data_IF_098039880238
#
_entry.id   IF_098039880238
#
_cell.length_a   1.000
_cell.length_b   1.000
_cell.length_c   1.000
_cell.angle_alpha   90.00
_cell.angle_beta   90.00
_cell.angle_gamma   90.00
#
_symmetry.space_group_name_H-M   'P 1'
#
loop_
_entity.id
_entity.type
_entity.pdbx_description
1 polymer ?
#
# COMPACT_ATOMS: atom_id res chain seq x y z
N UNK A 1 -25.34 -40.73 38.20
CA UNK A 1 -26.35 -40.28 37.19
C UNK A 1 -25.96 -38.85 38.14
N UNK A 2 -25.72 -38.08 36.50
CA UNK A 2 -26.07 -36.61 36.44
C UNK A 2 -25.45 -36.47 35.51
N UNK A 3 -26.14 -36.08 34.47
CA UNK A 3 -26.23 -35.78 32.89
C UNK A 3 -25.08 -34.90 32.29
N UNK A 4 -24.50 -35.17 31.35
CA UNK A 4 -23.53 -34.41 30.30
C UNK A 4 -25.11 -33.14 29.74
N UNK A 5 -24.58 -32.36 30.03
CA UNK A 5 -25.65 -30.82 29.32
C UNK A 5 -24.46 -30.71 27.65
N UNK A 6 -24.73 -31.38 27.11
CA UNK A 6 -24.44 -30.98 25.52
C UNK A 6 -25.05 -29.58 25.10
N UNK A 7 -24.16 -28.33 24.79
CA UNK A 7 -24.53 -27.63 24.45
C UNK A 7 -24.78 -27.39 22.97
N UNK A 8 -26.09 -27.54 22.16
CA UNK A 8 -26.16 -27.41 20.85
C UNK A 8 -25.56 -26.24 20.14
N UNK A 9 -24.86 -26.27 19.26
CA UNK A 9 -24.54 -24.80 18.61
C UNK A 9 -24.92 -24.60 17.55
N UNK A 10 -25.78 -25.36 17.11
CA UNK A 10 -26.85 -25.30 15.72
C UNK A 10 -28.22 -24.59 16.18
N UNK A 11 -28.49 -23.43 16.12
CA UNK A 11 -29.82 -23.07 15.81
C UNK A 11 -29.34 -21.57 14.88
N UNK A 12 -28.84 -21.94 13.69
CA UNK A 12 -29.13 -20.97 12.53
C UNK A 12 -30.32 -20.99 11.94
N UNK A 13 -30.97 -20.08 12.51
CA UNK A 13 -32.46 -20.10 12.07
C UNK A 13 -32.63 -19.05 10.35
N UNK A 14 -32.58 -19.79 9.94
CA UNK A 14 -33.00 -19.06 8.27
C UNK A 14 -33.56 -17.69 7.97
N UNK A 15 -32.94 -16.60 7.84
CA UNK A 15 -33.31 -14.97 7.79
C UNK A 15 -34.38 -14.81 6.63
N UNK A 16 -35.48 -15.84 6.69
CA UNK A 16 -36.23 -15.92 5.43
C UNK A 16 -37.32 -15.05 5.34
N UNK A 17 -37.98 -15.35 6.45
CA UNK A 17 -39.45 -14.84 7.21
C UNK A 17 -40.16 -13.39 7.50
N UNK A 18 -38.96 -12.63 7.55
CA UNK A 18 -39.30 -10.83 8.29
C UNK A 18 -39.78 -10.47 6.94
N UNK A 19 -40.50 -10.61 5.83
CA UNK A 19 -40.47 -10.18 5.01
C UNK A 19 -42.04 -10.65 4.13
N UNK A 20 -42.68 -10.10 5.34
CA UNK A 20 -44.32 -9.47 5.05
C UNK A 20 -45.28 -9.61 6.36
N UNK A 21 -44.54 -8.59 7.71
CA UNK A 21 -45.54 -7.74 8.19
C UNK A 21 -45.71 -6.27 7.87
N UNK A 22 -46.59 -6.08 6.78
CA UNK A 22 -47.30 -5.15 6.46
C UNK A 22 -47.78 -4.12 7.88
N UNK A 23 -46.85 -3.48 8.71
CA UNK A 23 -47.88 -2.82 9.52
C UNK A 23 -48.43 -1.67 8.73
N UNK A 24 -49.66 -1.95 8.56
CA UNK A 24 -50.74 -1.22 8.37
C UNK A 24 -51.13 -0.13 9.32
N UNK A 25 -49.47 0.74 9.48
CA UNK A 25 -49.76 2.24 9.97
C UNK A 25 -51.03 2.83 9.47
N UNK A 26 -51.92 2.99 10.18
CA UNK A 26 -53.25 4.31 9.85
C UNK A 26 -52.44 5.41 9.84
N UNK A 27 -52.45 6.26 8.90
CA UNK A 27 -52.07 7.47 8.60
C UNK A 27 -52.96 8.58 9.61
N UNK A 28 -53.06 8.36 11.03
CA UNK A 28 -53.26 9.29 12.03
C UNK A 28 -52.59 10.53 11.21
N UNK A 29 -53.73 11.52 10.90
CA UNK A 29 -52.91 13.03 9.63
C UNK A 29 -52.36 13.49 10.96
N UNK A 30 -50.53 13.38 10.02
CA UNK A 30 -49.78 13.91 10.90
C UNK A 30 -50.15 15.64 10.81
N UNK A 31 -50.26 16.21 11.93
CA UNK A 31 -49.94 17.95 11.79
C UNK A 31 -49.55 18.22 10.51
N UNK A 32 -49.40 19.41 10.28
CA UNK A 32 -48.99 20.07 9.03
C UNK A 32 -47.45 20.59 9.31
N UNK A 33 -47.33 20.43 10.78
CA UNK A 33 -46.04 21.07 10.90
C UNK A 33 -45.13 19.96 11.05
N UNK A 34 -45.30 18.66 11.54
CA UNK A 34 -44.90 17.39 11.81
C UNK A 34 -44.53 16.66 10.31
N UNK A 35 -45.45 16.85 9.45
CA UNK A 35 -44.90 16.50 8.33
C UNK A 35 -43.78 17.36 7.41
N UNK A 36 -43.90 18.70 7.99
CA UNK A 36 -42.97 19.58 7.52
C UNK A 36 -41.54 19.09 8.04
N UNK A 37 -41.32 19.29 9.26
CA UNK A 37 -40.72 18.25 10.07
C UNK A 37 -39.68 17.20 9.13
N UNK A 38 -40.42 16.14 8.75
CA UNK A 38 -40.02 14.65 8.20
C UNK A 38 -39.49 15.39 6.82
N UNK A 39 -40.32 16.14 6.17
CA UNK A 39 -39.82 16.78 4.48
C UNK A 39 -38.09 17.29 5.18
N UNK A 40 -38.00 18.38 6.21
CA UNK A 40 -36.92 19.09 6.33
C UNK A 40 -35.11 18.07 6.92
N UNK A 41 -36.04 16.75 7.99
CA UNK A 41 -35.05 15.87 8.44
C UNK A 41 -34.52 15.08 6.86
N UNK A 42 -35.19 14.54 6.19
CA UNK A 42 -35.05 14.19 4.98
C UNK A 42 -34.40 14.68 4.05
N UNK A 43 -34.54 15.90 3.87
CA UNK A 43 -33.41 16.85 3.07
C UNK A 43 -32.61 16.72 3.48
N UNK A 44 -31.93 16.86 4.93
CA UNK A 44 -31.28 16.97 5.91
C UNK A 44 -29.96 15.61 5.27
N UNK A 45 -31.08 14.51 5.84
CA UNK A 45 -30.01 13.51 5.94
C UNK A 45 -29.68 13.42 4.14
N UNK A 46 -30.20 13.84 3.08
CA UNK A 46 -30.31 13.75 1.59
C UNK A 46 -28.70 14.56 1.47
N UNK A 47 -28.75 15.61 1.91
CA UNK A 47 -27.62 16.75 2.06
C UNK A 47 -26.39 16.56 2.89
N UNK A 48 -26.46 15.67 3.76
CA UNK A 48 -25.34 14.99 4.27
C UNK A 48 -24.72 13.78 4.02
N UNK A 49 -25.66 13.20 3.25
CA UNK A 49 -25.45 11.84 2.45
C UNK A 49 -24.30 12.38 1.06
N UNK A 50 -25.10 13.27 0.55
CA UNK A 50 -24.49 13.48 -0.94
C UNK A 50 -22.82 14.33 -0.65
N UNK A 51 -23.03 15.47 0.67
CA UNK A 51 -21.83 15.70 0.87
C UNK A 51 -20.41 14.83 1.34
N UNK A 52 -20.81 13.96 2.07
CA UNK A 52 -20.00 12.69 2.28
C UNK A 52 -19.58 12.20 1.05
N UNK A 53 -20.47 11.77 -0.14
CA UNK A 53 -19.72 11.03 -0.87
C UNK A 53 -19.20 12.03 -1.89
N UNK A 54 -19.24 13.15 -2.11
CA UNK A 54 -18.80 14.40 -2.86
C UNK A 54 -17.25 14.01 -1.91
N UNK A 55 -17.69 14.54 -0.79
CA UNK A 55 -15.99 14.82 -0.12
C UNK A 55 -15.26 13.15 0.23
N UNK A 56 -15.85 11.70 0.03
CA UNK A 56 -15.18 10.86 -0.05
C UNK A 56 -14.57 11.00 -1.98
N UNK A 57 -15.03 11.14 -3.24
CA UNK A 57 -14.55 11.56 -4.10
C UNK A 57 -13.90 11.81 -4.40
N UNK A 58 -13.48 13.27 -3.89
CA UNK A 58 -12.59 14.26 -3.56
C UNK A 58 -11.10 13.90 -3.38
N UNK A 59 -11.18 12.81 -1.86
CA UNK A 59 -10.34 12.48 -1.12
C UNK A 59 -9.82 11.56 -2.02
N UNK A 60 -10.75 10.56 -3.01
CA UNK A 60 -9.96 9.09 -3.85
C UNK A 60 -9.39 10.03 -4.94
N UNK A 61 -9.80 10.91 -5.77
CA UNK A 61 -9.27 11.59 -6.21
C UNK A 61 -8.00 12.40 -6.26
N UNK A 62 -7.91 12.94 -4.65
CA UNK A 62 -6.73 13.83 -4.13
C UNK A 62 -5.80 12.46 -4.16
N UNK A 63 -5.96 11.42 -3.49
CA UNK A 63 -5.36 9.66 -3.45
C UNK A 63 -4.48 9.75 -4.47
N UNK A 64 -5.44 9.46 -6.05
CA UNK A 64 -4.59 8.81 -6.93
C UNK A 64 -3.60 9.82 -7.90
N UNK A 65 -3.82 11.56 -6.81
CA UNK A 65 -3.11 12.55 -7.43
C UNK A 65 -1.88 12.60 -6.51
N UNK A 66 -1.74 11.97 -5.43
CA UNK A 66 -0.48 12.65 -4.28
C UNK A 66 1.21 11.92 -5.26
N UNK A 67 1.45 12.57 -6.31
CA UNK A 67 2.80 12.48 -6.40
C UNK A 67 4.10 12.76 -5.52
N UNK A 68 3.56 12.81 -4.17
CA UNK A 68 4.09 13.02 -3.00
C UNK A 68 4.81 11.83 -2.14
N UNK A 69 4.07 10.97 -2.13
CA UNK A 69 4.82 9.90 -1.25
C UNK A 69 6.01 9.11 -1.56
N UNK A 70 7.09 8.71 -0.94
CA UNK A 70 8.21 8.60 -1.06
C UNK A 70 8.16 7.22 -1.57
N UNK A 71 6.97 5.99 -1.01
CA UNK A 71 6.87 4.83 -1.73
C UNK A 71 5.30 5.12 -2.55
N UNK A 72 6.23 4.87 -3.83
CA UNK A 72 4.74 4.90 -5.18
C UNK A 72 4.77 3.74 -4.86
N UNK A 73 3.72 3.12 -4.62
CA UNK A 73 2.42 1.57 -4.06
C UNK A 73 1.76 2.11 -5.44
N UNK A 74 1.43 0.85 -6.04
CA UNK A 74 -0.13 0.84 -6.84
C UNK A 74 -1.00 0.68 -5.70
N UNK A 75 -1.88 1.77 -5.62
CA UNK A 75 -3.32 1.61 -4.85
C UNK A 75 -3.34 0.30 -4.35
N UNK A 76 -3.34 -0.83 -4.93
CA UNK A 76 -4.17 -2.41 -4.94
C UNK A 76 -2.32 -3.17 -3.84
N UNK A 77 -1.39 -2.56 -4.12
CA UNK A 77 -0.60 -3.73 -3.87
C UNK A 77 0.00 -3.71 -2.49
N UNK A 78 -0.60 -4.97 -1.07
CA UNK A 78 -0.49 -4.66 -0.13
C UNK A 78 1.34 -5.41 0.28
N UNK A 79 1.88 -4.22 0.64
CA UNK A 79 3.33 -4.51 0.91
C UNK A 79 3.23 -5.00 2.48
N UNK A 80 4.41 -5.76 3.32
CA UNK A 80 4.07 -5.68 4.53
C UNK A 80 5.57 -4.60 4.89
N UNK A 81 5.33 -4.04 6.78
CA UNK A 81 6.26 -3.12 6.59
C UNK A 81 7.77 -4.02 6.39
N UNK A 82 7.91 -4.54 7.10
CA UNK A 82 9.23 -5.47 7.24
C UNK A 82 9.93 -5.40 5.33
N UNK A 83 9.38 -5.47 4.68
CA UNK A 83 9.57 -5.21 3.13
C UNK A 83 10.22 -3.51 3.06
N UNK A 84 9.48 -2.53 3.44
CA UNK A 84 9.96 -1.65 3.34
C UNK A 84 11.04 -0.79 4.36
N UNK A 85 12.32 -1.01 3.15
CA UNK A 85 13.57 -0.63 3.85
C UNK A 85 13.89 1.16 3.76
N UNK A 86 15.25 1.50 4.26
CA UNK A 86 15.82 3.08 3.92
C UNK A 86 15.53 3.10 2.30
N UNK A 87 15.85 2.71 1.57
CA UNK A 87 15.46 2.75 0.08
C UNK A 87 14.38 2.29 -0.74
N UNK A 88 13.69 2.35 0.31
CA UNK A 88 11.85 2.16 -0.25
C UNK A 88 11.53 0.56 -0.16
N UNK A 89 10.20 0.18 -1.28
CA UNK A 89 9.80 -0.99 -1.05
C UNK A 89 10.59 -1.80 -1.93
N UNK A 90 11.51 -3.03 -1.17
CA UNK A 90 12.46 -4.06 -2.08
C UNK A 90 11.30 -5.23 -3.02
N UNK A 91 11.42 -5.03 -4.42
CA UNK A 91 10.71 -5.99 -4.88
C UNK A 91 11.74 -6.88 -5.56
N UNK A 92 11.95 -8.33 -4.97
CA UNK A 92 12.83 -8.92 -5.31
C UNK A 92 11.99 -10.01 -6.57
N UNK A 93 12.64 -10.10 -7.97
CA UNK A 93 12.15 -10.63 -9.18
C UNK A 93 12.88 -11.84 -9.71
N UNK A 94 12.14 -12.87 -9.83
CA UNK A 94 12.70 -13.97 -9.63
C UNK A 94 13.38 -14.15 -11.81
N UNK A 95 12.99 -13.11 -12.45
CA UNK A 95 13.59 -13.10 -13.80
C UNK A 95 14.86 -12.42 -13.60
N UNK A 96 15.47 -13.33 -14.48
CA UNK A 96 17.37 -12.68 -14.57
C UNK A 96 17.48 -11.34 -15.17
N UNK A 97 18.04 -10.59 -14.37
CA UNK A 97 18.41 -9.13 -14.24
C UNK A 97 19.15 -8.51 -16.10
N UNK A 98 18.52 -7.88 -16.29
CA UNK A 98 18.97 -7.19 -17.68
C UNK A 98 20.09 -6.49 -17.61
N UNK A 99 21.28 -6.82 -17.83
CA UNK A 99 22.80 -6.45 -17.35
C UNK A 99 22.92 -5.30 -18.53
N UNK A 100 22.45 -5.58 -19.76
CA UNK A 100 22.25 -4.34 -21.16
C UNK A 100 21.76 -3.12 -20.96
N UNK A 101 20.45 -3.11 -20.32
CA UNK A 101 19.86 -2.07 -19.67
C UNK A 101 20.34 -1.29 -18.76
N UNK A 102 20.79 -1.94 -17.96
CA UNK A 102 21.28 -1.92 -16.59
C UNK A 102 22.89 -0.64 -16.94
N UNK A 103 23.68 -1.59 -17.85
CA UNK A 103 25.25 -0.95 -18.40
C UNK A 103 24.17 0.59 -19.12
N UNK A 104 23.39 0.56 -19.61
CA UNK A 104 23.02 1.26 -20.59
C UNK A 104 22.61 2.69 -19.98
N UNK A 105 21.80 2.40 -18.55
CA UNK A 105 21.08 3.20 -17.44
C UNK A 105 22.28 4.30 -17.24
N UNK A 106 23.19 3.30 -16.54
CA UNK A 106 24.18 3.51 -16.03
C UNK A 106 25.25 4.88 -17.24
N UNK A 107 25.45 4.17 -18.51
CA UNK A 107 25.94 5.59 -19.23
C UNK A 107 25.58 6.56 -19.36
N UNK A 108 23.99 6.71 -19.62
CA UNK A 108 22.89 7.35 -19.84
C UNK A 108 22.90 8.17 -18.59
N UNK A 109 22.78 7.91 -17.33
CA UNK A 109 23.18 8.59 -15.88
C UNK A 109 24.54 9.31 -15.62
N UNK A 110 25.53 8.79 -16.34
CA UNK A 110 26.88 9.63 -16.31
C UNK A 110 26.86 10.63 -17.23
N UNK A 111 26.75 10.15 -18.65
CA UNK A 111 26.41 11.52 -19.78
C UNK A 111 25.22 12.56 -18.49
N UNK A 112 24.70 12.28 -18.44
CA UNK A 112 23.71 13.41 -17.48
C UNK A 112 24.15 14.25 -17.03
N UNK A 113 25.16 13.51 -15.70
CA UNK A 113 25.44 13.99 -14.51
C UNK A 113 27.05 14.62 -14.89
N UNK A 114 27.51 14.34 -16.21
CA UNK A 114 28.94 14.77 -16.25
C UNK A 114 29.40 15.18 -17.74
N UNK A 115 28.23 15.26 -18.52
CA UNK A 115 28.45 15.29 -20.20
C UNK A 115 29.62 15.01 -21.01
N UNK A 116 30.47 15.54 -21.37
CA UNK A 116 31.27 15.30 -22.29
C UNK A 116 32.38 14.74 -21.56
N UNK A 117 32.65 14.64 -20.15
CA UNK A 117 33.73 13.83 -19.26
C UNK A 117 33.33 12.65 -18.88
N UNK A 118 31.76 12.32 -19.28
CA UNK A 118 31.07 11.27 -18.69
C UNK A 118 31.69 9.87 -18.79
N UNK A 119 32.62 9.28 -20.47
CA UNK A 119 33.63 8.57 -20.57
C UNK A 119 34.53 8.27 -19.80
N UNK A 120 35.09 9.79 -19.46
CA UNK A 120 36.55 9.34 -18.56
C UNK A 120 36.49 9.43 -17.43
N UNK A 121 35.67 9.86 -16.74
CA UNK A 121 34.81 9.93 -15.08
C UNK A 121 34.57 7.88 -15.25
N UNK A 122 33.52 7.38 -16.23
CA UNK A 122 33.51 5.40 -16.01
C UNK A 122 34.74 5.35 -16.15
N UNK A 123 35.77 5.68 -17.03
CA UNK A 123 37.05 4.67 -17.35
C UNK A 123 37.94 5.01 -15.92
N UNK A 124 38.11 6.41 -14.87
CA UNK A 124 38.38 6.43 -13.88
C UNK A 124 37.83 5.33 -12.84
N UNK A 125 36.36 5.42 -12.49
CA UNK A 125 35.81 4.49 -11.61
C UNK A 125 36.24 3.18 -11.83
N UNK A 126 36.01 2.44 -13.01
CA UNK A 126 36.68 1.30 -13.34
C UNK A 126 38.15 1.04 -13.01
N UNK A 127 39.24 1.51 -13.40
CA UNK A 127 40.48 1.24 -12.86
C UNK A 127 40.33 1.49 -11.07
N UNK A 128 39.52 2.34 -10.57
CA UNK A 128 39.94 2.30 -9.23
C UNK A 128 39.20 0.94 -8.81
N UNK A 129 38.10 0.30 -9.17
CA UNK A 129 37.59 -0.67 -9.17
C UNK A 129 38.75 -2.00 -9.41
N UNK A 130 38.60 -1.76 -10.22
CA UNK A 130 39.85 -3.12 -10.64
C UNK A 130 41.53 -2.86 -9.97
N UNK A 131 41.82 -2.18 -9.36
CA UNK A 131 42.90 -1.72 -8.54
C UNK A 131 43.13 -2.17 -7.48
N UNK A 132 41.38 -2.22 -6.59
CA UNK A 132 40.97 -2.00 -5.42
C UNK A 132 40.88 -4.16 -5.38
N UNK A 133 39.93 -4.56 -6.16
CA UNK A 133 40.22 -5.93 -6.55
C UNK A 133 41.49 -6.67 -6.34
N UNK A 134 42.37 -6.15 -7.31
CA UNK A 134 43.89 -6.89 -7.26
C UNK A 134 44.26 -6.72 -5.88
N UNK A 135 44.60 -5.60 -5.67
CA UNK A 135 45.14 -5.46 -4.26
C UNK A 135 44.23 -6.07 -2.90
N UNK A 136 42.66 -6.35 -2.97
CA UNK A 136 41.95 -6.70 -2.09
C UNK A 136 42.28 -8.70 -1.73
N UNK A 137 42.40 -9.07 -3.52
CA UNK A 137 43.10 -10.13 -3.88
C UNK A 137 44.19 -10.99 -3.49
N UNK A 138 44.69 -9.96 -3.81
CA UNK A 138 46.58 -10.30 -2.73
C UNK A 138 46.69 -10.46 -1.69
N UNK A 139 46.32 -9.02 -1.32
CA UNK A 139 46.45 -9.43 0.26
C UNK A 139 45.26 -10.39 1.83
N UNK A 140 43.89 -10.49 0.64
CA UNK A 140 43.09 -11.46 1.44
C UNK A 140 42.39 -10.99 2.86
N UNK A 141 42.93 -9.68 2.90
CA UNK A 141 42.19 -9.07 4.51
C UNK A 141 41.68 -9.89 5.30
N UNK A 142 41.46 -10.19 5.93
CA UNK A 142 40.08 -10.61 7.60
C UNK A 142 39.33 -9.81 7.53
N UNK A 143 38.63 -10.15 6.92
CA UNK A 143 37.01 -8.91 6.99
C UNK A 143 36.63 -8.97 8.36
N UNK A 144 36.22 -7.85 9.04
CA UNK A 144 36.15 -7.29 10.22
C UNK A 144 34.76 -7.43 10.48
N UNK A 145 33.72 -7.40 11.43
CA UNK A 145 34.69 -7.92 13.14
C UNK A 145 34.12 -9.42 13.11
N UNK A 146 35.90 -10.21 13.10
CA UNK A 146 36.09 -11.50 13.62
C UNK A 146 35.41 -12.04 14.63
N UNK A 147 34.69 -11.55 15.26
CA UNK A 147 33.66 -12.01 16.92
C UNK A 147 33.35 -13.54 16.57
N UNK A 148 34.12 -14.57 17.13
CA UNK A 148 33.53 -15.59 17.53
C UNK A 148 32.35 -15.82 18.05
N UNK A 149 31.22 -16.22 17.17
CA UNK A 149 30.11 -16.77 17.50
C UNK A 149 29.81 -18.15 18.57
N UNK A 150 29.61 -17.12 19.56
CA UNK A 150 29.18 -18.56 20.63
C UNK A 150 28.44 -19.97 20.38
N UNK A 151 29.01 -20.51 20.23
CA UNK A 151 28.17 -22.08 19.81
C UNK A 151 27.96 -22.80 21.00
#
# INVERSE_FOLDING_TARGET
MDAEVEIDTNLWVPREELARSSVSVEVEEMSEEMVAFFKKTIEHRKSRAAEKAERQRIEAEQRGQEEGHWIKLDDDEYVMADKIGVYGVERRTFAAPDEAAKIQQRRENARKMYGSAAERILAMETLVDMRFEQEYAKKRPPLWPNIPLKL
#
